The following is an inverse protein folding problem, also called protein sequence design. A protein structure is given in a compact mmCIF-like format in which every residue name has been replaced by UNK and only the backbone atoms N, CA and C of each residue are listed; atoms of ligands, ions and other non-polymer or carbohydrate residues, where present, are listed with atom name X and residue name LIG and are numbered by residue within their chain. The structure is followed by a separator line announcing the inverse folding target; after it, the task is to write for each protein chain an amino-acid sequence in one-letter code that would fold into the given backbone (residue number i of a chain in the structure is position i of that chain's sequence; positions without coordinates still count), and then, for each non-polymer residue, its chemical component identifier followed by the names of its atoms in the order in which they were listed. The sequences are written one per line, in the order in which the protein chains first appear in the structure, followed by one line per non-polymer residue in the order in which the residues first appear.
data_IF_102238621488
#
_entry.id   IF_102238621488
#
_cell.length_a   1.000
_cell.length_b   1.000
_cell.length_c   1.000
_cell.angle_alpha   90.00
_cell.angle_beta   90.00
_cell.angle_gamma   90.00
#
_symmetry.space_group_name_H-M   'P 1'
#
loop_
_entity.id
_entity.type
_entity.pdbx_description
1 polymer ?
#
# COMPACT_ATOMS: atom_id res chain seq x y z
N UNK A 1 44.46 7.11 3.57
CA UNK A 1 43.75 5.67 3.58
C UNK A 1 42.95 5.37 4.50
N UNK A 2 42.63 6.50 4.96
CA UNK A 2 41.40 5.77 6.29
C UNK A 2 39.72 5.42 5.70
N UNK A 3 39.44 5.86 4.79
CA UNK A 3 37.92 5.18 4.22
C UNK A 3 37.60 3.80 4.18
N UNK A 4 38.83 2.62 3.93
CA UNK A 4 37.81 1.52 3.96
C UNK A 4 37.65 0.75 4.82
N UNK A 5 38.66 1.31 6.05
CA UNK A 5 38.47 0.57 7.95
C UNK A 5 37.03 0.96 8.14
N UNK A 6 36.51 2.36 8.14
CA UNK A 6 35.20 2.49 8.85
C UNK A 6 34.00 1.56 7.46
N UNK A 7 34.33 1.29 6.56
CA UNK A 7 32.99 1.21 5.53
C UNK A 7 32.13 -0.31 6.20
N UNK A 8 32.86 -1.18 6.94
CA UNK A 8 32.33 -1.91 7.28
C UNK A 8 31.43 -1.63 8.28
N UNK A 9 31.68 -0.77 9.12
CA UNK A 9 30.57 0.09 9.87
C UNK A 9 29.31 0.99 9.74
N UNK A 10 29.81 1.40 8.66
CA UNK A 10 28.13 2.19 8.20
C UNK A 10 27.19 1.78 7.49
N UNK A 11 27.73 0.38 6.47
CA UNK A 11 27.25 -0.42 5.49
C UNK A 11 26.50 -0.90 6.43
N UNK A 12 26.23 -1.71 7.22
CA UNK A 12 24.93 -2.14 8.02
C UNK A 12 23.85 -1.47 8.21
N UNK A 13 24.05 -0.09 8.56
CA UNK A 13 23.22 0.60 8.95
C UNK A 13 22.40 1.16 7.71
N UNK A 14 23.40 1.97 6.73
CA UNK A 14 22.73 2.24 5.67
C UNK A 14 21.72 0.95 4.38
N UNK A 15 22.67 -0.03 4.91
CA UNK A 15 22.18 -1.28 4.06
C UNK A 15 20.61 -1.42 4.88
N UNK A 16 19.93 -1.44 6.45
CA UNK A 16 19.03 -1.60 7.19
C UNK A 16 17.77 -0.53 6.79
N UNK A 17 18.08 0.93 6.37
CA UNK A 17 17.90 1.80 5.72
C UNK A 17 17.11 1.44 4.45
N UNK A 18 17.70 0.99 3.61
CA UNK A 18 17.35 0.42 2.00
C UNK A 18 16.69 -0.72 2.27
N UNK A 19 16.82 -1.35 3.06
CA UNK A 19 15.72 -2.42 3.39
C UNK A 19 14.20 -1.80 3.88
N UNK A 20 14.56 -0.70 4.22
CA UNK A 20 12.97 -0.09 5.14
C UNK A 20 12.24 1.02 4.16
N UNK A 21 12.73 0.64 2.78
CA UNK A 21 11.74 1.68 1.57
C UNK A 21 10.69 0.92 0.72
N UNK A 22 10.61 -0.34 1.07
CA UNK A 22 9.36 -1.26 0.41
C UNK A 22 8.23 -2.12 1.58
N UNK A 23 8.34 -1.44 2.63
CA UNK A 23 6.95 -2.23 3.08
C UNK A 23 5.89 -2.10 3.24
N UNK A 24 5.39 -2.84 2.40
CA UNK A 24 3.68 -3.02 1.63
C UNK A 24 2.66 -3.57 2.66
N UNK A 25 1.89 -2.40 2.32
CA UNK A 25 0.68 -3.41 4.10
C UNK A 25 -0.02 -4.74 3.96
N UNK A 26 0.26 -5.51 3.49
CA UNK A 26 0.33 -7.07 3.38
C UNK A 26 1.54 -7.24 4.01
N UNK A 27 2.59 -7.24 3.84
CA UNK A 27 4.00 -7.19 4.85
C UNK A 27 4.06 -6.80 6.39
N UNK A 28 3.46 -5.78 6.25
CA UNK A 28 2.87 -5.13 7.75
C UNK A 28 2.05 -5.09 8.54
N UNK A 29 1.23 -6.37 7.39
CA UNK A 29 0.08 -7.35 8.58
C UNK A 29 0.27 -8.60 8.99
N UNK A 30 1.59 -8.89 8.00
CA UNK A 30 1.84 -10.30 7.73
C UNK A 30 0.40 -10.97 7.21
N UNK A 31 -0.02 -10.78 6.02
CA UNK A 31 -1.02 -11.46 5.39
C UNK A 31 -0.58 -11.48 3.99
N UNK A 32 -1.15 -12.28 3.12
CA UNK A 32 -0.89 -12.79 1.79
C UNK A 32 -1.39 -11.88 1.01
N UNK A 33 -0.35 -11.09 0.44
CA UNK A 33 -0.64 -10.05 -0.98
C UNK A 33 -1.93 -10.36 -1.58
N UNK A 34 -2.48 -11.55 -2.05
CA UNK A 34 -3.38 -11.87 -3.14
C UNK A 34 -5.22 -11.42 -1.76
N UNK A 35 -4.52 -11.85 -0.61
CA UNK A 35 -5.72 -11.48 -0.07
C UNK A 35 -6.46 -10.32 0.19
N UNK A 36 -5.13 -9.34 0.12
CA UNK A 36 -5.17 -7.97 0.55
C UNK A 36 -5.87 -7.52 -1.13
N UNK A 37 -5.41 -8.05 -2.27
CA UNK A 37 -5.95 -7.71 -3.29
C UNK A 37 -7.30 -8.08 -3.02
N UNK A 38 -8.03 -9.25 -2.74
CA UNK A 38 -9.26 -10.01 -3.12
C UNK A 38 -9.97 -8.72 -1.61
N UNK A 39 -10.05 -8.65 -0.71
CA UNK A 39 -10.10 -8.37 0.06
C UNK A 39 -10.50 -6.46 -0.27
N UNK A 40 -9.80 -5.55 -1.02
CA UNK A 40 -9.72 -4.15 -1.48
C UNK A 40 -10.58 -4.17 -3.29
N UNK A 41 -10.52 -5.70 -3.91
CA UNK A 41 -11.46 -5.60 -4.67
C UNK A 41 -12.95 -5.67 -4.33
N UNK A 42 -13.56 -6.73 -3.75
CA UNK A 42 -14.99 -6.63 -2.36
C UNK A 42 -15.49 -5.68 -1.84
N UNK A 43 -14.01 -4.62 -1.13
CA UNK A 43 -14.67 -3.41 -0.75
C UNK A 43 -14.92 -2.37 -2.33
N UNK A 44 -14.21 -2.36 -2.64
CA UNK A 44 -14.60 -1.49 -3.88
C UNK A 44 -15.82 -1.73 -4.84
N UNK A 45 -15.95 -3.17 -5.03
CA UNK A 45 -17.58 -3.21 -5.76
C UNK A 45 -18.50 -3.13 -4.75
N UNK A 46 -18.58 -3.52 -3.46
CA UNK A 46 -19.13 -2.91 -2.69
C UNK A 46 -19.52 -1.59 -2.53
N UNK A 47 -18.48 -1.27 -2.88
CA UNK A 47 -18.98 0.65 -2.66
C UNK A 47 -19.58 0.87 -3.59
N UNK A 48 -19.41 0.54 -5.21
CA UNK A 48 -20.04 0.78 -6.58
C UNK A 48 -21.40 0.43 -6.62
N UNK A 49 -21.71 -1.06 -5.81
CA UNK A 49 -23.11 -1.62 -5.28
C UNK A 49 -23.74 -0.52 -4.52
N UNK A 50 -23.18 -0.15 -3.47
CA UNK A 50 -23.74 1.04 -2.35
C UNK A 50 -23.82 2.21 -3.37
N UNK A 51 -22.97 2.72 -4.03
CA UNK A 51 -23.35 4.12 -4.93
C UNK A 51 -24.55 3.75 -5.70
N UNK A 52 -24.87 2.51 -6.40
CA UNK A 52 -25.77 2.57 -7.76
C UNK A 52 -27.12 2.01 -6.96
N UNK A 53 -27.02 1.54 -5.65
CA UNK A 53 -28.27 1.12 -4.65
C UNK A 53 -29.00 2.28 -4.19
N UNK A 54 -27.92 3.06 -3.72
CA UNK A 54 -28.39 4.46 -2.52
C UNK A 54 -28.99 5.51 -3.68
N UNK A 55 -28.30 5.59 -5.18
CA UNK A 55 -29.25 6.38 -5.99
C UNK A 55 -28.54 7.19 -5.71
N UNK A 56 -27.21 7.59 -5.64
CA UNK A 56 -26.23 8.75 -5.58
C UNK A 56 -25.91 9.71 -6.98
N UNK A 57 -26.70 8.85 -7.90
CA UNK A 57 -26.83 9.67 -9.14
C UNK A 57 -27.42 10.85 -8.87
N UNK A 58 -26.47 12.22 -9.13
CA UNK A 58 -27.03 13.24 -8.95
C UNK A 58 -28.19 13.69 -10.14
N UNK A 59 -29.28 13.56 -9.85
CA UNK A 59 -30.24 13.83 -11.35
C UNK A 59 -29.75 15.48 -11.81
N UNK A 60 -29.19 15.29 -12.75
CA UNK A 60 -28.93 16.80 -14.16
C UNK A 60 -30.41 17.26 -14.14
N UNK A 61 -30.47 18.02 -13.65
CA UNK A 61 -31.74 19.04 -13.85
C UNK A 61 -31.80 19.83 -15.18
N UNK A 62 -31.96 18.70 -15.66
CA UNK A 62 -32.17 19.42 -17.55
C UNK A 62 -33.33 20.25 -17.22
N UNK A 63 -33.61 21.19 -16.97
CA UNK A 63 -34.58 22.33 -17.12
C UNK A 63 -33.90 23.77 -17.38
#
# INVERSE_FOLDING_TARGET
MIYGLTYQQVFPQISALANYGNAVIPELWNVSPFLFILLFSLISLLLFYLIDRAGWQRKDSEQ
#
